data_IF_780308751345
#
_entry.id   IF_780308751345
#
_cell.length_a   1.000
_cell.length_b   1.000
_cell.length_c   1.000
_cell.angle_alpha   90.00
_cell.angle_beta   90.00
_cell.angle_gamma   90.00
#
_symmetry.space_group_name_H-M   'P 1'
#
loop_
_entity.id
_entity.type
_entity.pdbx_description
1 polymer ?
#
# COMPACT_ATOMS: atom_id res chain seq x y z
N UNK A 1 -87.62 28.57 37.79
CA UNK A 1 -86.32 28.52 37.23
C UNK A 1 -85.54 27.42 36.91
N UNK A 2 -85.55 27.00 35.79
CA UNK A 2 -85.14 25.73 35.21
C UNK A 2 -83.93 27.04 34.44
N UNK A 3 -82.96 26.65 34.69
CA UNK A 3 -81.44 27.54 34.10
C UNK A 3 -81.19 26.51 32.88
N UNK A 4 -81.44 26.66 31.54
CA UNK A 4 -81.01 25.67 30.73
C UNK A 4 -79.91 25.94 30.15
N UNK A 5 -78.79 25.08 30.45
CA UNK A 5 -77.39 25.06 29.71
C UNK A 5 -77.35 24.96 28.48
N UNK A 6 -76.80 25.82 27.66
CA UNK A 6 -76.52 25.61 26.15
C UNK A 6 -75.22 24.84 26.03
N UNK A 7 -75.62 23.60 25.26
CA UNK A 7 -74.50 22.56 25.26
C UNK A 7 -73.19 23.13 24.78
N UNK A 8 -72.17 22.79 25.23
CA UNK A 8 -70.87 23.40 24.98
C UNK A 8 -70.57 22.56 23.86
N UNK A 9 -70.28 23.80 22.53
CA UNK A 9 -70.13 23.17 21.48
C UNK A 9 -68.72 22.74 21.53
N UNK A 10 -68.64 21.73 21.03
CA UNK A 10 -67.28 21.36 21.16
C UNK A 10 -66.60 21.82 19.77
N UNK A 11 -65.67 22.90 19.96
CA UNK A 11 -65.45 23.75 18.33
C UNK A 11 -64.46 22.94 17.79
N UNK A 12 -63.90 21.75 16.81
CA UNK A 12 -63.09 21.50 15.80
C UNK A 12 -62.14 21.97 16.35
N UNK A 13 -61.22 21.29 16.69
CA UNK A 13 -59.80 21.65 16.83
C UNK A 13 -58.59 20.99 16.03
N UNK A 14 -59.68 19.80 15.59
CA UNK A 14 -59.26 18.77 14.69
C UNK A 14 -58.95 19.66 12.97
N UNK A 15 -59.96 20.24 12.76
CA UNK A 15 -59.81 21.20 11.16
C UNK A 15 -59.04 22.01 10.85
N UNK A 16 -58.25 22.36 12.03
CA UNK A 16 -57.07 23.46 12.46
C UNK A 16 -55.66 22.93 11.93
N UNK A 17 -55.50 21.69 12.43
CA UNK A 17 -54.01 21.07 11.95
C UNK A 17 -54.46 20.65 10.20
N UNK A 18 -55.44 19.89 10.01
CA UNK A 18 -55.61 19.60 8.93
C UNK A 18 -55.41 20.74 7.73
N UNK A 19 -56.22 21.57 8.01
CA UNK A 19 -56.18 22.78 6.83
C UNK A 19 -54.56 23.56 7.06
N UNK A 20 -54.00 23.52 7.91
CA UNK A 20 -52.51 23.71 8.15
C UNK A 20 -51.85 22.93 7.19
N UNK A 21 -51.86 21.90 7.50
CA UNK A 21 -50.68 20.56 6.73
C UNK A 21 -51.52 20.26 5.31
N UNK A 22 -53.02 20.80 4.89
CA UNK A 22 -53.30 20.92 3.44
C UNK A 22 -52.84 22.31 2.43
N UNK A 23 -52.72 23.66 3.77
CA UNK A 23 -52.38 24.76 2.68
C UNK A 23 -50.93 25.60 2.89
N UNK A 24 -50.29 25.17 4.30
CA UNK A 24 -49.22 25.61 4.52
C UNK A 24 -48.16 24.29 4.63
N UNK A 25 -48.84 23.45 4.97
CA UNK A 25 -47.88 21.83 5.00
C UNK A 25 -46.79 22.21 3.29
N UNK A 26 -46.98 22.14 2.02
CA UNK A 26 -46.95 22.10 1.06
C UNK A 26 -45.72 22.91 0.90
N UNK A 27 -46.39 24.20 1.03
CA UNK A 27 -45.75 25.25 0.70
C UNK A 27 -44.41 25.33 1.71
N UNK A 28 -44.14 25.13 3.37
CA UNK A 28 -43.19 24.64 3.77
C UNK A 28 -42.17 23.96 3.23
N UNK A 29 -42.90 22.29 3.04
CA UNK A 29 -42.13 21.26 2.42
C UNK A 29 -41.49 21.72 0.70
N UNK A 30 -42.49 22.87 -0.06
CA UNK A 30 -41.46 23.36 -1.00
C UNK A 30 -40.25 23.75 -0.43
N UNK A 31 -40.31 24.79 0.66
CA UNK A 31 -39.64 25.92 0.88
C UNK A 31 -38.53 25.33 1.79
N UNK A 32 -38.30 23.89 2.14
CA UNK A 32 -37.56 23.14 2.54
C UNK A 32 -36.46 22.60 1.71
N UNK A 33 -37.33 21.65 1.22
CA UNK A 33 -36.59 20.51 -0.47
C UNK A 33 -36.94 21.58 -0.80
N UNK A 34 -36.86 22.89 -1.77
CA UNK A 34 -36.09 23.32 -2.95
C UNK A 34 -34.55 23.94 -2.35
N UNK A 35 -34.38 24.08 -1.32
CA UNK A 35 -32.97 24.30 -1.55
C UNK A 35 -32.00 23.06 -0.91
N UNK A 36 -32.85 22.16 -0.35
CA UNK A 36 -32.44 20.82 -0.11
C UNK A 36 -31.71 20.06 -1.02
N UNK A 37 -33.03 20.05 -2.07
CA UNK A 37 -32.64 19.90 -3.66
C UNK A 37 -31.60 20.27 -4.32
N UNK A 38 -31.23 21.84 -4.26
CA UNK A 38 -30.41 22.33 -4.61
C UNK A 38 -28.78 22.41 -3.59
N UNK A 39 -29.19 22.37 -3.14
CA UNK A 39 -27.84 22.04 -2.26
C UNK A 39 -27.51 20.54 -2.55
N UNK A 40 -28.10 19.23 -2.56
CA UNK A 40 -27.58 18.16 -3.03
C UNK A 40 -27.73 18.19 -4.67
N UNK A 41 -27.91 18.96 -5.26
CA UNK A 41 -27.52 18.96 -7.22
C UNK A 41 -26.22 19.57 -6.78
N UNK A 42 -25.85 20.61 -5.72
CA UNK A 42 -24.42 21.17 -6.32
C UNK A 42 -23.68 20.90 -5.47
N UNK A 43 -23.37 19.79 -4.27
CA UNK A 43 -22.71 18.96 -3.66
C UNK A 43 -22.08 17.79 -5.08
N UNK A 44 -23.17 17.08 -5.10
CA UNK A 44 -23.29 15.98 -6.20
C UNK A 44 -22.55 16.70 -7.75
N UNK A 45 -23.41 17.00 -7.85
CA UNK A 45 -22.83 18.13 -9.11
C UNK A 45 -21.55 18.47 -9.61
N UNK A 46 -21.27 19.17 -8.65
CA UNK A 46 -20.34 20.42 -8.37
C UNK A 46 -19.07 19.71 -7.33
N UNK A 47 -19.31 19.90 -6.66
CA UNK A 47 -18.08 19.31 -5.49
C UNK A 47 -17.30 18.05 -5.30
N UNK A 48 -18.50 17.18 -5.89
CA UNK A 48 -17.45 16.06 -5.82
C UNK A 48 -17.21 15.43 -7.33
N UNK A 49 -17.48 16.32 -8.46
CA UNK A 49 -16.95 16.32 -9.71
C UNK A 49 -15.55 17.05 -9.57
N UNK A 50 -15.56 18.15 -9.05
CA UNK A 50 -13.95 19.25 -8.69
C UNK A 50 -13.03 18.00 -7.91
N UNK A 51 -13.67 17.10 -6.98
CA UNK A 51 -13.05 16.29 -5.89
C UNK A 51 -12.10 15.61 -6.69
N UNK A 52 -12.93 15.01 -8.04
CA UNK A 52 -12.81 14.23 -8.70
C UNK A 52 -11.64 14.44 -9.62
N UNK A 53 -11.85 15.96 -10.63
CA UNK A 53 -10.70 16.79 -11.30
C UNK A 53 -9.34 16.64 -10.50
N UNK A 54 -9.36 17.55 -9.39
CA UNK A 54 -7.96 17.17 -8.07
C UNK A 54 -7.51 15.93 -7.77
N UNK A 55 -8.27 14.98 -7.63
CA UNK A 55 -8.07 13.96 -7.80
C UNK A 55 -6.75 13.58 -8.62
N UNK A 56 -7.70 13.04 -9.84
CA UNK A 56 -6.85 12.77 -11.27
C UNK A 56 -5.27 13.72 -11.52
N UNK A 57 -5.69 14.96 -11.38
CA UNK A 57 -4.54 15.75 -11.66
C UNK A 57 -3.31 15.37 -10.92
N UNK A 58 -3.61 15.36 -9.68
CA UNK A 58 -2.90 15.07 -8.05
C UNK A 58 -2.21 13.47 -8.36
N UNK A 59 -2.94 12.62 -9.04
CA UNK A 59 -2.19 11.13 -9.47
C UNK A 59 -1.31 11.83 -10.66
N UNK A 60 -1.54 12.32 -11.93
CA UNK A 60 -1.01 12.78 -12.78
C UNK A 60 0.33 13.28 -13.07
N UNK A 61 0.19 14.16 -11.75
CA UNK A 61 1.61 15.01 -11.44
C UNK A 61 2.48 13.82 -10.17
N UNK A 62 2.37 12.46 -9.56
CA UNK A 62 2.97 11.91 -8.90
C UNK A 62 3.01 10.74 -9.75
N UNK A 63 3.03 10.82 -11.23
CA UNK A 63 2.86 9.18 -11.83
C UNK A 63 3.58 9.09 -12.04
N UNK A 64 5.29 9.83 -12.32
CA UNK A 64 6.65 9.43 -12.19
C UNK A 64 7.11 8.97 -11.61
N UNK A 65 6.61 9.60 -9.87
CA UNK A 65 6.98 8.54 -8.73
C UNK A 65 6.71 7.35 -8.38
N UNK A 66 5.00 7.08 -8.78
CA UNK A 66 4.20 5.96 -8.69
C UNK A 66 4.61 4.80 -9.80
N UNK A 67 5.68 5.15 -10.88
CA UNK A 67 6.50 4.23 -11.66
C UNK A 67 7.60 4.04 -11.19
N UNK A 68 8.34 4.66 -10.89
CA UNK A 68 9.69 4.32 -10.07
C UNK A 68 9.57 4.21 -9.15
N UNK A 69 8.88 3.50 -8.20
CA UNK A 69 7.66 2.98 -6.91
C UNK A 69 7.66 1.24 -7.55
N UNK A 70 7.10 1.39 -8.47
CA UNK A 70 6.72 0.27 -9.55
C UNK A 70 8.12 -0.89 -10.10
N UNK A 71 9.26 0.25 -10.46
CA UNK A 71 10.11 -0.12 -10.90
C UNK A 71 11.32 -0.87 -10.26
N UNK A 72 11.09 0.01 -8.98
CA UNK A 72 12.12 -0.24 -7.58
C UNK A 72 10.97 -1.88 -7.13
N UNK A 73 10.19 -2.26 -7.33
CA UNK A 73 9.53 -2.98 -6.84
C UNK A 73 9.98 -4.43 -7.43
N UNK A 74 10.20 -4.16 -8.99
CA UNK A 74 10.55 -5.09 -10.04
C UNK A 74 12.20 -5.54 -9.70
N UNK A 75 13.11 -4.34 -9.37
CA UNK A 75 14.31 -4.45 -9.32
C UNK A 75 14.60 -5.03 -7.58
N UNK A 76 13.65 -5.06 -6.79
CA UNK A 76 13.82 -5.79 -5.29
C UNK A 76 13.16 -7.20 -6.18
N UNK A 77 12.55 -7.71 -6.44
CA UNK A 77 12.10 -9.18 -6.98
C UNK A 77 13.44 -9.87 -7.85
N UNK A 78 14.28 -9.28 -8.74
CA UNK A 78 15.00 -9.65 -9.13
C UNK A 78 16.07 -9.51 -8.32
N UNK A 79 16.45 -9.03 -7.39
CA UNK A 79 17.34 -9.00 -6.13
C UNK A 79 17.47 -10.00 -5.13
N UNK A 80 16.02 -10.47 -5.11
CA UNK A 80 15.76 -11.72 -4.01
C UNK A 80 16.01 -12.95 -4.86
N UNK A 81 15.85 -12.89 -6.45
CA UNK A 81 16.54 -14.30 -6.96
C UNK A 81 17.70 -14.36 -6.95
N UNK A 82 18.73 -13.93 -6.70
CA UNK A 82 20.20 -13.48 -6.78
C UNK A 82 20.96 -13.81 -4.98
N UNK A 83 19.60 -12.74 -4.05
CA UNK A 83 19.59 -12.80 -2.38
C UNK A 83 19.75 -14.17 -2.03
N UNK A 84 20.57 -14.68 -1.61
CA UNK A 84 20.46 -15.81 -0.47
C UNK A 84 19.75 -15.15 0.62
N UNK A 85 19.03 -16.55 1.44
CA UNK A 85 18.29 -16.79 2.36
C UNK A 85 19.20 -16.02 3.78
N UNK A 86 18.05 -15.54 5.21
CA UNK A 86 19.00 -15.04 6.10
C UNK A 86 19.54 -15.92 6.42
N UNK A 87 21.25 -16.18 6.68
CA UNK A 87 22.28 -16.79 7.32
C UNK A 87 21.61 -17.23 8.68
N UNK A 88 21.26 -16.21 9.43
CA UNK A 88 20.91 -16.49 10.87
C UNK A 88 19.81 -17.21 11.19
N UNK A 89 18.62 -16.81 10.56
CA UNK A 89 17.47 -17.54 10.70
C UNK A 89 16.78 -18.69 9.73
N UNK A 90 17.36 -18.48 8.35
CA UNK A 90 16.66 -19.49 7.40
C UNK A 90 15.78 -18.60 6.98
N UNK A 91 15.08 -17.48 7.23
CA UNK A 91 13.68 -16.99 6.76
C UNK A 91 14.21 -16.26 5.30
N UNK A 92 13.75 -15.85 4.44
CA UNK A 92 13.37 -15.93 3.06
C UNK A 92 12.99 -14.61 2.68
N UNK A 93 12.11 -13.49 3.85
CA UNK A 93 11.67 -12.63 3.72
C UNK A 93 12.59 -11.53 4.28
N UNK A 94 12.82 -10.64 3.11
CA UNK A 94 14.09 -9.46 3.71
C UNK A 94 13.25 -7.87 3.73
N UNK A 95 13.36 -6.93 4.16
CA UNK A 95 13.23 -5.43 4.05
C UNK A 95 14.13 -4.62 3.71
N UNK A 96 13.94 -3.61 3.07
CA UNK A 96 14.77 -2.24 2.91
C UNK A 96 14.86 -1.51 4.03
N UNK A 97 15.87 -1.51 4.53
CA UNK A 97 16.37 -1.05 5.87
C UNK A 97 16.91 0.29 5.44
N UNK A 98 17.93 0.71 4.81
CA UNK A 98 18.86 1.77 4.87
C UNK A 98 19.82 2.39 3.74
N UNK A 99 19.81 3.52 3.50
CA UNK A 99 20.94 3.98 2.12
C UNK A 99 21.38 5.09 2.51
N UNK A 100 21.81 5.69 3.96
CA UNK A 100 22.55 6.56 4.69
C UNK A 100 24.01 7.02 3.65
N UNK A 101 24.52 6.53 2.64
CA UNK A 101 25.41 6.48 1.88
C UNK A 101 25.11 6.17 0.29
N UNK A 102 25.25 6.65 -0.45
CA UNK A 102 24.89 6.97 -2.04
C UNK A 102 25.44 5.54 -2.81
N UNK A 103 26.33 4.58 -1.54
CA UNK A 103 26.70 3.53 -2.23
C UNK A 103 26.42 2.06 -1.70
N UNK A 104 25.74 2.29 -0.65
CA UNK A 104 25.57 0.76 0.04
C UNK A 104 23.74 1.02 0.65
N UNK A 105 23.41 -0.27 0.12
CA UNK A 105 22.04 -0.80 0.58
C UNK A 105 22.11 -1.45 1.66
N UNK A 106 21.10 -1.74 2.73
CA UNK A 106 20.79 -1.98 3.96
C UNK A 106 19.59 -2.87 3.64
N UNK A 107 19.93 -4.19 3.55
CA UNK A 107 18.85 -5.06 3.66
C UNK A 107 18.53 -5.61 5.02
N UNK A 108 17.21 -5.67 5.42
CA UNK A 108 16.85 -6.37 6.76
C UNK A 108 16.75 -8.03 6.42
N UNK A 109 16.19 -8.43 7.71
CA UNK A 109 15.45 -9.80 7.75
C UNK A 109 14.51 -9.73 8.42
N UNK A 110 13.57 -10.04 8.01
CA UNK A 110 12.00 -9.42 8.67
C UNK A 110 12.07 -10.35 9.81
N UNK A 111 12.41 -11.54 9.87
CA UNK A 111 12.06 -12.31 11.04
C UNK A 111 13.06 -11.93 12.39
N UNK A 112 14.89 -12.00 11.97
CA UNK A 112 15.98 -11.90 13.50
C UNK A 112 15.81 -10.89 13.50
N UNK A 113 15.81 -9.66 12.63
CA UNK A 113 16.14 -8.27 12.38
C UNK A 113 17.68 -8.48 12.01
N UNK A 114 18.19 -8.89 11.75
CA UNK A 114 19.85 -9.17 11.23
C UNK A 114 19.71 -8.02 9.78
N UNK A 115 20.66 -7.25 10.04
CA UNK A 115 21.26 -6.49 8.45
C UNK A 115 22.29 -7.41 8.07
N UNK A 116 22.04 -6.84 6.73
CA UNK A 116 23.55 -7.33 5.38
C UNK A 116 23.54 -5.77 4.63
N UNK A 117 24.65 -5.68 4.43
CA UNK A 117 25.19 -4.42 3.62
C UNK A 117 25.20 -5.28 1.96
N UNK A 118 25.10 -4.41 1.80
CA UNK A 118 25.29 -4.95 -0.32
C UNK A 118 25.93 -3.91 -0.92
N UNK A 119 27.07 -3.75 -1.32
CA UNK A 119 27.29 -2.94 -2.57
C UNK A 119 27.36 -3.05 -4.02
N UNK A 120 27.39 -1.72 -4.59
CA UNK A 120 26.97 -1.54 -6.27
C UNK A 120 27.63 -3.15 -6.75
N UNK A 121 28.72 -3.27 -6.98
CA UNK A 121 29.86 -4.24 -7.10
C UNK A 121 29.41 -5.88 -7.27
N UNK A 122 28.20 -5.69 -6.37
CA UNK A 122 27.92 -7.27 -6.15
C UNK A 122 26.47 -7.84 -7.25
N UNK A 123 25.95 -6.95 -7.56
CA UNK A 123 24.65 -7.41 -8.50
C UNK A 123 23.96 -5.69 -9.28
N UNK A 124 23.94 -5.89 -10.53
CA UNK A 124 23.20 -4.96 -10.90
C UNK A 124 22.18 -4.41 -10.59
N UNK A 125 21.24 -4.88 -9.95
CA UNK A 125 19.94 -4.49 -9.36
C UNK A 125 20.37 -3.62 -8.14
N UNK A 126 21.07 -3.32 -7.31
CA UNK A 126 21.50 -2.71 -6.66
C UNK A 126 22.09 -1.39 -6.92
N UNK A 127 22.17 -1.10 -8.33
CA UNK A 127 22.68 0.34 -8.88
C UNK A 127 21.24 0.76 -9.26
N UNK A 128 20.45 0.12 -9.70
CA UNK A 128 19.17 0.15 -10.32
C UNK A 128 17.96 0.50 -8.98
N UNK A 129 18.27 -0.13 -7.82
CA UNK A 129 17.62 0.03 -6.65
C UNK A 129 18.05 1.53 -5.94
N UNK A 130 19.55 1.69 -6.08
CA UNK A 130 20.03 3.39 -5.80
C UNK A 130 19.13 4.12 -6.54
N UNK A 131 18.91 4.18 -7.71
CA UNK A 131 19.03 5.31 -8.44
C UNK A 131 17.22 5.54 -8.23
N UNK A 132 16.82 4.67 -8.02
CA UNK A 132 14.76 4.67 -7.80
C UNK A 132 14.67 5.05 -6.04
N UNK A 133 15.92 5.05 -5.40
CA UNK A 133 15.24 5.07 -3.96
C UNK A 133 15.10 6.35 -3.63
N UNK A 134 15.26 7.43 -4.01
CA UNK A 134 15.02 8.89 -3.27
C UNK A 134 13.66 9.48 -4.27
N UNK A 135 13.49 9.17 -5.29
CA UNK A 135 12.49 9.57 -5.84
C UNK A 135 10.81 8.51 -5.22
N UNK A 136 11.20 7.43 -4.34
CA UNK A 136 10.23 6.05 -4.23
C UNK A 136 10.05 6.91 -2.54
N UNK A 137 10.94 7.16 -1.92
CA UNK A 137 11.00 7.48 -0.49
C UNK A 137 10.27 8.52 -0.65
N UNK A 138 10.35 9.61 -1.26
CA UNK A 138 9.51 10.74 -1.56
C UNK A 138 7.84 10.83 -2.00
N UNK A 139 7.87 9.49 -2.27
CA UNK A 139 6.02 9.50 -2.81
C UNK A 139 5.98 8.33 -1.37
N UNK A 140 6.58 7.74 -0.81
CA UNK A 140 5.84 7.02 0.53
C UNK A 140 5.77 8.24 1.83
N UNK A 141 7.11 9.68 1.61
CA UNK A 141 6.67 10.52 2.60
C UNK A 141 5.69 11.50 2.29
N UNK A 142 4.80 11.73 1.00
CA UNK A 142 3.89 12.12 0.31
C UNK A 142 2.84 11.34 0.90
N UNK A 143 2.49 9.76 0.84
CA UNK A 143 1.71 8.82 1.52
C UNK A 143 1.23 9.59 2.72
N UNK A 144 2.28 9.00 3.61
CA UNK A 144 2.47 9.28 4.93
C UNK A 144 1.56 10.53 5.69
N UNK A 145 2.29 11.66 5.00
CA UNK A 145 1.82 13.02 4.60
C UNK A 145 0.24 13.19 4.80
N UNK A 146 -0.44 12.50 3.98
CA UNK A 146 -1.43 12.86 3.06
C UNK A 146 -2.26 11.61 3.63
N UNK A 147 -2.14 10.58 4.93
CA UNK A 147 -2.53 9.33 5.11
C UNK A 147 -4.08 9.31 5.62
N UNK A 148 -4.47 10.81 5.90
CA UNK A 148 -6.12 10.59 6.18
C UNK A 148 -6.70 11.82 5.27
N UNK A 149 -5.96 12.14 4.48
CA UNK A 149 -6.55 12.74 3.43
C UNK A 149 -7.03 11.93 1.97
N UNK A 150 -8.09 11.78 1.88
CA UNK A 150 -9.20 11.31 0.35
C UNK A 150 -7.45 11.01 -0.80
N UNK A 151 -6.97 11.86 -1.15
CA UNK A 151 -5.81 11.67 -1.94
C UNK A 151 -4.43 10.48 -1.54
N UNK A 152 -3.94 10.69 -0.37
CA UNK A 152 -3.70 9.82 0.03
C UNK A 152 -4.18 8.51 0.29
N UNK A 153 -5.34 8.53 0.35
CA UNK A 153 -6.15 7.14 0.64
C UNK A 153 -5.80 6.53 -0.78
N UNK A 154 -6.38 7.36 -1.98
CA UNK A 154 -6.51 6.95 -3.79
C UNK A 154 -5.12 6.56 -3.96
N UNK A 155 -4.10 7.16 -3.37
CA UNK A 155 -2.40 6.94 -3.61
C UNK A 155 -2.30 5.40 -3.42
N UNK A 156 -2.48 5.24 -1.79
CA UNK A 156 -2.32 4.10 -1.11
C UNK A 156 -2.88 2.82 -2.13
N UNK A 157 -4.20 2.41 -2.49
CA UNK A 157 -5.00 1.74 -3.24
C UNK A 157 -4.19 1.87 -4.57
N UNK A 158 -3.80 2.78 -5.04
CA UNK A 158 -2.96 2.55 -6.42
C UNK A 158 -1.82 1.83 -6.09
N UNK A 159 -0.84 1.68 -4.79
CA UNK A 159 0.49 1.45 -4.42
C UNK A 159 -0.40 0.02 -3.92
N UNK A 160 -1.34 -0.56 -3.60
CA UNK A 160 -1.33 -1.43 -2.53
C UNK A 160 -1.01 -1.63 -1.55
N UNK A 161 -0.79 -0.32 -0.85
CA UNK A 161 -0.39 0.32 0.43
C UNK A 161 -1.56 1.13 1.30
N UNK A 162 -1.63 0.14 2.85
CA UNK A 162 -2.70 0.80 3.23
C UNK A 162 -1.94 1.84 4.12
N UNK A 163 -2.05 3.32 4.10
CA UNK A 163 -1.58 4.29 4.86
C UNK A 163 -1.96 4.85 6.26
N UNK A 164 -3.29 3.91 6.53
CA UNK A 164 -3.59 3.46 7.83
C UNK A 164 -2.40 3.32 9.09
N UNK A 165 -1.57 1.99 8.48
CA UNK A 165 -1.11 1.43 9.11
C UNK A 165 0.42 1.65 9.64
N UNK A 166 0.51 3.18 8.27
CA UNK A 166 1.87 3.91 8.25
C UNK A 166 2.18 4.63 9.48
N UNK A 167 3.01 4.64 10.37
CA UNK A 167 3.13 5.49 11.48
C UNK A 167 4.43 6.38 10.91
N UNK A 168 3.80 8.01 11.22
CA UNK A 168 4.92 8.70 10.86
C UNK A 168 6.49 8.43 11.15
N UNK A 169 6.78 8.19 12.50
CA UNK A 169 7.98 7.14 12.40
C UNK A 169 8.25 6.07 11.80
N UNK A 170 7.78 5.68 11.31
CA UNK A 170 8.51 4.17 10.12
C UNK A 170 9.26 5.16 9.35
N UNK A 171 10.44 4.27 9.71
CA UNK A 171 11.00 4.75 8.44
C UNK A 171 10.73 3.91 6.83
N UNK A 172 10.43 4.82 5.54
CA UNK A 172 9.55 5.26 4.33
C UNK A 172 10.28 3.77 3.39
N UNK A 173 11.57 3.28 3.87
CA UNK A 173 11.72 1.89 2.99
C UNK A 173 11.59 0.68 3.69
N UNK A 174 11.25 0.86 4.94
CA UNK A 174 10.42 -0.40 5.67
C UNK A 174 9.53 -1.42 4.80
N UNK A 175 8.16 0.09 4.42
CA UNK A 175 7.25 -0.59 2.84
C UNK A 175 7.94 -1.39 2.05
N UNK A 176 9.42 -1.75 1.72
CA UNK A 176 9.69 -2.52 0.71
C UNK A 176 9.89 -3.75 0.82
N UNK A 177 8.99 -4.91 0.55
CA UNK A 177 9.75 -6.20 1.20
C UNK A 177 9.77 -6.50 -0.59
N UNK A 178 10.92 -8.23 0.06
CA UNK A 178 11.42 -8.99 -1.42
C UNK A 178 11.43 -10.10 -0.47
N UNK A 179 11.40 -11.25 -1.49
CA UNK A 179 11.61 -12.69 -0.98
C UNK A 179 12.95 -13.43 -1.54
N UNK A 180 13.85 -13.86 -1.03
CA UNK A 180 15.64 -14.48 -1.18
C UNK A 180 15.02 -15.78 -1.43
N UNK A 181 15.57 -16.18 -2.93
CA UNK A 181 15.89 -17.26 -3.19
C UNK A 181 15.96 -18.49 -2.31
N UNK A 182 15.24 -19.30 -2.01
CA UNK A 182 15.90 -20.50 -0.98
C UNK A 182 16.79 -21.27 -2.26
N UNK A 183 18.18 -21.72 -1.90
CA UNK A 183 18.56 -22.81 -2.16
C UNK A 183 17.84 -23.99 -2.83
N UNK A 184 17.75 -24.43 -4.12
CA UNK A 184 17.07 -25.72 -4.14
C UNK A 184 18.06 -26.78 -4.09
N UNK A 185 18.11 -27.23 -2.73
CA UNK A 185 18.65 -28.59 -2.30
C UNK A 185 18.99 -29.22 -3.33
N UNK A 186 18.44 -29.53 -4.32
CA UNK A 186 18.57 -30.08 -5.00
C UNK A 186 19.70 -29.76 -6.26
N UNK A 187 20.55 -28.56 -6.40
CA UNK A 187 21.46 -28.41 -6.99
C UNK A 187 22.77 -28.35 -6.39
N UNK A 188 23.06 -28.22 -4.95
CA UNK A 188 23.67 -28.23 -4.14
C UNK A 188 23.99 -29.94 -3.41
N UNK A 189 23.06 -30.41 -3.68
CA UNK A 189 23.20 -32.15 -3.72
C UNK A 189 24.05 -32.54 -4.98
N UNK A 190 23.37 -32.08 -6.03
CA UNK A 190 24.03 -32.49 -7.39
C UNK A 190 25.64 -32.08 -7.38
N UNK A 191 25.64 -30.64 -7.16
CA UNK A 191 27.12 -30.21 -7.14
C UNK A 191 27.89 -31.27 -6.50
N UNK A 192 27.65 -31.67 -4.91
CA UNK A 192 28.31 -32.42 -4.18
C UNK A 192 28.78 -33.77 -4.69
N UNK A 193 27.56 -34.33 -5.26
CA UNK A 193 27.66 -35.82 -5.89
C UNK A 193 28.35 -35.84 -7.35
N UNK A 194 28.26 -34.91 -8.33
CA UNK A 194 29.03 -34.94 -9.17
C UNK A 194 30.90 -35.08 -8.52
N UNK A 195 30.78 -33.79 -7.71
CA UNK A 195 32.53 -33.55 -6.96
C UNK A 195 33.23 -35.11 -6.34
N UNK A 196 32.03 -35.79 -5.82
CA UNK A 196 32.24 -36.41 -4.54
C UNK A 196 32.50 -38.08 -6.11
N UNK A 197 31.86 -37.81 -7.11
CA UNK A 197 32.03 -38.83 -7.95
C UNK A 197 33.32 -38.77 -8.51
N UNK A 198 33.54 -37.31 -8.79
CA UNK A 198 34.76 -37.00 -9.68
C UNK A 198 35.98 -37.59 -8.73
N UNK A 199 35.88 -37.27 -7.65
CA UNK A 199 36.82 -37.64 -6.52
C UNK A 199 37.30 -39.48 -6.61
N UNK A 200 35.82 -40.32 -6.45
CA UNK A 200 36.16 -41.54 -6.79
C UNK A 200 36.81 -42.31 -7.80
N UNK A 201 36.53 -41.53 -8.98
CA UNK A 201 37.23 -41.48 -10.43
C UNK A 201 38.60 -41.86 -10.31
N UNK A 202 39.14 -40.52 -9.52
CA UNK A 202 40.14 -39.92 -9.75
C UNK A 202 41.39 -40.89 -9.13
N UNK A 203 41.15 -41.61 -7.63
CA UNK A 203 41.33 -42.74 -6.46
C UNK A 203 41.39 -44.05 -7.05
N UNK A 204 40.38 -44.73 -8.16
CA UNK A 204 40.59 -45.73 -8.67
C UNK A 204 41.78 -45.61 -10.22
N UNK A 205 41.67 -44.72 -10.24
CA UNK A 205 42.84 -44.26 -11.47
C UNK A 205 44.08 -44.50 -10.97
N UNK A 206 44.50 -43.86 -10.03
CA UNK A 206 45.53 -44.00 -8.94
C UNK A 206 45.99 -45.48 -8.38
N UNK A 207 45.01 -46.32 -8.24
CA UNK A 207 45.02 -47.29 -7.44
C UNK A 207 45.59 -48.40 -8.69
N UNK A 208 45.34 -48.26 -9.71
CA UNK A 208 45.35 -48.78 -11.07
C UNK A 208 46.63 -48.57 -11.58
N UNK A 209 47.51 -47.59 -11.08
CA UNK A 209 48.79 -47.52 -11.61
C UNK A 209 49.58 -47.72 -10.92
N UNK A 210 49.27 -48.49 -9.84
CA UNK A 210 50.04 -48.85 -8.75
C UNK A 210 50.46 -50.31 -8.49
N UNK A 211 49.65 -50.57 -9.34
CA UNK A 211 49.40 -52.41 -9.47
C UNK A 211 49.36 -53.12 -10.94
N UNK A 212 50.12 -52.10 -12.01
CA UNK A 212 50.49 -52.79 -13.18
C UNK A 212 51.96 -52.19 -13.34
#
# INVERSE_FOLDING_TARGET
>A
MILECPPIALIKEATSIQSFVLDVGPLLLGAVALPSILLFFWYFGVELSDQRIKAKLWLVENIVLVQRYRMLGGHLEGLGQKTSICKNCKNDKMQLWNYQQQKLLVVRCRSCKMNYTLTKEHNEYIRLILSEMDGTVTLVKTLIRFKYHELGKLLGRKLALDPSDMNSQLNPLEVFHFTAKKSDKSEEERIVNVFEGHQRRLQKRNRNIEFG
#
